data_IF_131697009679
#
_entry.id   IF_131697009679
#
_cell.length_a   1.000
_cell.length_b   1.000
_cell.length_c   1.000
_cell.angle_alpha   90.00
_cell.angle_beta   90.00
_cell.angle_gamma   90.00
#
_symmetry.space_group_name_H-M   'P 1'
#
loop_
_entity.id
_entity.type
_entity.pdbx_description
1 polymer ?
#
# COMPACT_ATOMS: atom_id res chain seq x y z
N UNK A 1 4.18 15.43 -52.57
CA UNK A 1 2.82 14.88 -52.59
C UNK A 1 2.98 13.75 -51.69
N UNK A 2 3.69 12.68 -51.54
CA UNK A 2 4.10 11.57 -51.19
C UNK A 2 4.20 11.57 -49.60
N UNK A 3 4.95 12.89 -49.08
CA UNK A 3 4.93 13.36 -47.73
C UNK A 3 4.34 13.78 -47.01
N UNK A 4 2.67 14.14 -47.97
CA UNK A 4 1.73 14.88 -46.98
C UNK A 4 0.94 13.40 -46.68
N UNK A 5 0.59 12.76 -47.89
CA UNK A 5 -0.15 10.96 -47.92
C UNK A 5 0.08 10.34 -46.19
N UNK A 6 1.52 10.30 -46.30
CA UNK A 6 1.87 9.44 -45.09
C UNK A 6 1.49 9.95 -43.63
N UNK A 7 1.56 11.30 -43.31
CA UNK A 7 1.20 12.05 -42.66
C UNK A 7 0.19 11.94 -41.82
N UNK A 8 -1.09 12.09 -42.92
CA UNK A 8 -2.69 12.16 -43.14
C UNK A 8 -2.75 10.32 -42.55
N UNK A 9 -2.10 9.24 -43.14
CA UNK A 9 -2.25 8.20 -42.61
C UNK A 9 -2.05 7.67 -41.51
N UNK A 10 -0.71 8.38 -40.91
CA UNK A 10 -0.58 8.58 -39.37
C UNK A 10 -1.15 9.02 -38.27
N UNK A 11 -1.88 10.14 -39.38
CA UNK A 11 -3.04 10.97 -37.88
C UNK A 11 -3.92 10.75 -38.17
N UNK A 12 -5.02 9.70 -39.09
CA UNK A 12 -6.01 9.07 -38.82
C UNK A 12 -6.01 7.96 -37.58
N UNK A 13 -4.04 7.10 -37.81
CA UNK A 13 -4.78 5.88 -36.90
C UNK A 13 -4.40 6.23 -35.36
N UNK A 14 -3.59 7.64 -35.19
CA UNK A 14 -3.42 8.21 -34.16
C UNK A 14 -5.01 8.44 -33.62
N UNK A 15 -5.76 9.31 -33.90
CA UNK A 15 -7.16 9.70 -33.86
C UNK A 15 -7.97 8.49 -33.76
N UNK A 16 -7.62 6.97 -34.33
CA UNK A 16 -8.09 6.18 -34.25
C UNK A 16 -8.48 5.49 -33.18
N UNK A 17 -6.96 5.50 -32.39
CA UNK A 17 -6.34 5.00 -31.42
C UNK A 17 -7.04 6.44 -30.21
N UNK A 18 -7.08 7.20 -30.17
CA UNK A 18 -7.69 8.33 -29.59
C UNK A 18 -8.99 7.96 -28.96
N UNK A 19 -9.35 8.17 -29.78
CA UNK A 19 -10.82 7.74 -30.20
C UNK A 19 -11.32 6.39 -29.55
N UNK A 20 -10.74 5.24 -29.49
CA UNK A 20 -11.01 4.42 -28.46
C UNK A 20 -10.23 4.58 -27.46
N UNK A 21 -9.69 5.26 -27.01
CA UNK A 21 -9.01 6.07 -25.40
C UNK A 21 -10.74 7.17 -24.69
N UNK A 22 -10.89 7.77 -25.69
CA UNK A 22 -12.21 8.37 -25.52
C UNK A 22 -13.84 7.83 -25.31
N UNK A 23 -14.11 6.52 -26.22
CA UNK A 23 -14.70 6.32 -25.79
C UNK A 23 -15.27 5.46 -25.05
N UNK A 24 -13.69 5.33 -23.39
CA UNK A 24 -13.72 4.75 -22.72
C UNK A 24 -14.02 5.76 -21.27
N UNK A 25 -14.42 7.16 -21.87
CA UNK A 25 -15.42 8.20 -20.80
C UNK A 25 -16.64 7.41 -20.18
N UNK A 26 -17.97 7.11 -21.37
CA UNK A 26 -18.75 6.73 -21.03
C UNK A 26 -18.93 5.52 -20.02
N UNK A 27 -17.83 4.67 -20.07
CA UNK A 27 -17.95 3.53 -19.49
C UNK A 27 -16.57 3.64 -18.16
N UNK A 28 -16.08 4.86 -18.00
CA UNK A 28 -15.55 4.93 -16.55
C UNK A 28 -16.09 4.94 -15.25
N UNK A 29 -17.39 5.35 -16.05
CA UNK A 29 -18.72 5.64 -14.42
C UNK A 29 -19.05 4.57 -14.22
N UNK A 30 -19.95 3.58 -15.36
CA UNK A 30 -20.35 2.54 -14.73
C UNK A 30 -18.89 1.39 -14.16
N UNK A 31 -17.58 1.43 -14.82
CA UNK A 31 -16.62 1.02 -14.52
C UNK A 31 -16.17 1.47 -12.87
N UNK A 32 -16.25 2.56 -12.50
CA UNK A 32 -15.91 3.25 -11.03
C UNK A 32 -17.24 2.54 -10.27
N UNK A 33 -18.20 2.52 -10.69
CA UNK A 33 -19.20 1.90 -9.92
C UNK A 33 -18.73 0.34 -9.31
N UNK A 34 -19.04 0.19 -10.08
CA UNK A 34 -18.07 -1.25 -10.21
C UNK A 34 -17.28 -1.43 -9.57
N UNK A 35 -16.19 -1.11 -9.71
CA UNK A 35 -14.92 -1.06 -8.50
C UNK A 35 -15.16 -0.60 -7.43
N UNK A 36 -16.25 0.29 -6.71
CA UNK A 36 -16.73 -0.04 -5.17
C UNK A 36 -17.54 -1.01 -4.93
N UNK A 37 -18.02 -1.50 -5.75
CA UNK A 37 -19.06 -2.86 -5.55
C UNK A 37 -18.11 -3.89 -5.06
N UNK A 38 -17.00 -4.27 -5.66
CA UNK A 38 -16.43 -5.29 -5.46
C UNK A 38 -14.95 -4.96 -5.11
N UNK A 39 -15.00 -4.04 -4.09
CA UNK A 39 -14.02 -4.15 -2.35
C UNK A 39 -14.26 -4.70 -2.10
N UNK A 40 -13.24 -5.23 -1.83
CA UNK A 40 -12.82 -5.96 -0.19
C UNK A 40 -12.91 -5.19 0.91
N UNK A 41 -13.72 -4.55 1.11
CA UNK A 41 -14.15 -3.42 2.07
C UNK A 41 -15.79 -3.25 3.10
N UNK A 42 -15.80 -2.96 4.21
CA UNK A 42 -17.11 -3.07 5.32
C UNK A 42 -18.14 -2.16 4.24
N UNK A 43 -19.37 -2.31 4.93
CA UNK A 43 -20.29 -1.47 3.91
C UNK A 43 -20.88 -0.17 4.01
N UNK A 44 -19.94 0.30 5.13
CA UNK A 44 -19.47 1.54 5.66
C UNK A 44 -18.57 2.29 4.89
N UNK A 45 -17.52 1.38 4.71
CA UNK A 45 -16.52 2.28 4.03
C UNK A 45 -16.95 2.24 2.85
N UNK A 46 -17.53 1.32 2.12
CA UNK A 46 -18.15 1.14 0.38
C UNK A 46 -19.05 2.33 0.36
N UNK A 47 -20.02 2.44 1.18
CA UNK A 47 -20.88 3.85 1.43
C UNK A 47 -19.73 4.97 1.31
N UNK A 48 -18.86 5.02 2.20
CA UNK A 48 -18.22 6.29 2.17
C UNK A 48 -18.03 6.89 1.18
N UNK A 49 -16.92 5.68 0.27
CA UNK A 49 -16.49 6.04 -1.10
C UNK A 49 -17.25 6.42 -2.30
N UNK A 50 -18.36 5.53 -2.07
CA UNK A 50 -19.35 6.26 -3.14
C UNK A 50 -20.20 7.19 -2.84
N UNK A 51 -20.16 7.72 -1.63
CA UNK A 51 -20.55 9.16 -1.42
C UNK A 51 -19.62 10.12 -1.85
N UNK A 52 -18.82 10.03 -1.96
CA UNK A 52 -17.60 11.02 -2.34
C UNK A 52 -17.47 10.76 -3.88
N UNK A 53 -17.59 9.54 -4.48
CA UNK A 53 -17.80 9.53 -5.72
C UNK A 53 -19.04 10.38 -6.60
N UNK A 54 -19.98 10.78 -5.94
CA UNK A 54 -21.43 11.17 -6.49
C UNK A 54 -20.87 12.55 -6.13
N UNK A 55 -20.00 13.35 -5.74
CA UNK A 55 -19.22 14.71 -5.41
C UNK A 55 -18.32 15.13 -6.84
N UNK A 56 -18.05 14.16 -7.92
CA UNK A 56 -17.27 14.23 -8.77
C UNK A 56 -18.34 14.32 -10.15
N UNK A 57 -17.79 15.85 -10.46
CA UNK A 57 -18.88 16.20 -11.61
C UNK A 57 -17.70 15.98 -12.78
N UNK A 58 -18.51 15.06 -13.61
CA UNK A 58 -17.80 14.51 -14.99
C UNK A 58 -17.66 16.11 -15.98
N UNK A 59 -17.04 15.61 -16.24
CA UNK A 59 -16.60 17.18 -17.40
C UNK A 59 -15.55 18.07 -16.77
N UNK A 60 -15.80 18.12 -15.36
CA UNK A 60 -15.06 19.60 -14.84
C UNK A 60 -14.06 19.20 -14.51
N UNK A 61 -13.13 20.18 -15.01
CA UNK A 61 -11.50 20.35 -14.78
C UNK A 61 -10.90 21.14 -13.32
N UNK A 62 -12.12 21.38 -12.38
CA UNK A 62 -12.03 21.98 -11.22
C UNK A 62 -10.83 21.74 -10.60
N UNK A 63 -9.75 22.17 -9.94
CA UNK A 63 -8.94 21.76 -8.54
C UNK A 63 -9.01 20.94 -7.58
N UNK A 64 -10.70 21.20 -7.35
CA UNK A 64 -11.62 20.36 -6.19
C UNK A 64 -11.94 18.78 -6.74
N UNK A 65 -12.72 18.78 -8.20
CA UNK A 65 -12.36 17.71 -8.60
C UNK A 65 -11.51 16.46 -8.58
N UNK A 66 -10.50 17.20 -9.28
CA UNK A 66 -9.13 16.70 -9.21
C UNK A 66 -8.55 16.07 -8.02
N UNK A 67 -8.57 16.88 -6.92
CA UNK A 67 -8.42 16.05 -5.50
C UNK A 67 -9.49 14.82 -4.99
N UNK A 68 -10.82 15.17 -5.66
CA UNK A 68 -11.74 13.90 -5.10
C UNK A 68 -11.28 12.75 -6.11
N UNK A 69 -10.91 13.18 -7.55
CA UNK A 69 -10.29 11.92 -8.03
C UNK A 69 -9.39 11.37 -7.76
N UNK A 70 -8.11 12.21 -7.13
CA UNK A 70 -7.37 11.21 -6.63
C UNK A 70 -7.12 11.10 -5.43
N UNK A 71 -7.86 11.32 -4.40
CA UNK A 71 -8.65 10.35 -3.11
C UNK A 71 -8.94 9.54 -3.52
N UNK A 72 -10.14 9.62 -4.50
CA UNK A 72 -10.89 8.15 -5.02
C UNK A 72 -10.08 6.79 -5.29
N UNK A 73 -9.30 7.70 -6.49
CA UNK A 73 -8.36 6.13 -6.57
C UNK A 73 -7.72 6.01 -5.86
N UNK A 74 -6.73 6.48 -4.81
CA UNK A 74 -6.16 5.60 -3.56
C UNK A 74 -6.79 5.43 -2.54
N UNK A 75 -8.05 5.56 -2.46
CA UNK A 75 -9.21 4.78 -1.74
C UNK A 75 -9.41 3.19 -2.41
N UNK A 76 -9.83 3.45 -3.86
CA UNK A 76 -10.13 2.22 -4.09
C UNK A 76 -8.96 1.46 -4.35
N UNK A 77 -7.59 1.81 -4.09
CA UNK A 77 -6.07 1.05 -4.54
C UNK A 77 -5.81 0.29 -3.00
N UNK A 78 -6.14 1.08 -1.74
CA UNK A 78 -6.08 0.52 -0.44
C UNK A 78 -6.61 -0.85 -0.20
N UNK A 79 -5.63 -1.77 0.59
CA UNK A 79 -6.60 -2.92 0.34
C UNK A 79 -6.94 -3.40 1.53
N UNK A 80 -8.37 -2.55 1.65
CA UNK A 80 -9.37 -2.14 2.98
C UNK A 80 -9.22 -3.56 4.14
N UNK A 81 -9.88 -4.79 3.55
CA UNK A 81 -10.01 -5.91 4.24
C UNK A 81 -9.21 -6.72 4.04
N UNK A 82 -8.05 -6.70 3.32
CA UNK A 82 -7.59 -7.74 1.89
C UNK A 82 -6.28 -8.46 3.16
N UNK A 83 -6.38 -9.39 3.85
CA UNK A 83 -5.31 -9.82 4.71
C UNK A 83 -4.60 -11.40 4.16
N UNK A 84 -3.62 -11.42 4.16
CA UNK A 84 -2.89 -12.39 3.90
C UNK A 84 -3.07 -13.86 4.93
N UNK A 85 -3.95 -14.67 4.29
CA UNK A 85 -4.13 -15.65 5.68
C UNK A 85 -2.70 -16.28 5.91
N UNK A 86 -3.10 -17.36 6.86
CA UNK A 86 -2.03 -18.59 7.42
C UNK A 86 -2.91 -19.67 7.28
N UNK A 87 -2.99 -20.34 6.68
CA UNK A 87 -4.12 -21.62 7.09
C UNK A 87 -3.48 -22.66 8.26
N UNK A 88 -2.44 -22.97 8.64
CA UNK A 88 -1.58 -23.92 9.67
C UNK A 88 -0.82 -22.93 10.54
N UNK A 89 -1.00 -22.58 11.40
CA UNK A 89 0.37 -21.36 12.24
C UNK A 89 1.03 -21.94 13.01
N UNK A 90 1.06 -23.34 12.97
CA UNK A 90 2.53 -24.39 13.68
C UNK A 90 3.04 -24.74 12.57
N UNK A 91 2.94 -25.16 11.44
CA UNK A 91 3.36 -25.85 10.34
C UNK A 91 4.03 -24.19 9.55
N UNK A 92 3.71 -22.94 9.76
CA UNK A 92 4.32 -22.01 9.34
C UNK A 92 5.39 -21.30 10.14
N UNK A 93 5.33 -21.43 11.67
CA UNK A 93 6.17 -21.28 12.54
C UNK A 93 7.50 -22.03 12.68
N UNK A 94 7.26 -23.18 12.36
CA UNK A 94 8.26 -24.23 12.06
C UNK A 94 9.25 -24.57 11.32
N UNK A 95 8.67 -23.75 9.68
CA UNK A 95 9.20 -23.03 8.42
C UNK A 95 9.81 -21.60 8.37
N UNK A 96 9.38 -20.75 9.08
CA UNK A 96 10.28 -19.50 9.70
C UNK A 96 11.27 -19.94 10.05
N UNK A 97 11.16 -20.59 11.44
CA UNK A 97 12.46 -20.68 12.35
C UNK A 97 13.36 -21.40 11.41
N UNK A 98 12.90 -22.58 10.77
CA UNK A 98 14.43 -23.17 9.84
C UNK A 98 14.31 -22.86 8.89
N UNK A 99 14.07 -21.18 8.16
CA UNK A 99 14.81 -20.10 7.33
C UNK A 99 15.35 -19.61 8.01
N UNK A 100 14.69 -18.91 9.40
CA UNK A 100 15.76 -17.88 10.10
C UNK A 100 17.10 -19.20 10.26
N UNK A 101 17.52 -19.95 10.74
CA UNK A 101 18.49 -20.58 10.63
C UNK A 101 19.01 -21.02 9.74
N UNK A 102 18.77 -21.00 8.23
CA UNK A 102 19.45 -20.48 7.20
C UNK A 102 19.73 -19.34 6.87
N UNK A 103 19.21 -18.34 6.76
CA UNK A 103 19.77 -16.67 6.69
C UNK A 103 19.73 -15.82 7.36
N UNK A 104 20.26 -16.26 8.42
CA UNK A 104 20.69 -15.70 9.97
C UNK A 104 21.38 -16.36 10.55
N UNK A 105 23.14 -16.28 10.36
CA UNK A 105 23.85 -17.16 11.39
C UNK A 105 23.88 -16.50 13.02
N UNK A 106 23.47 -17.08 13.68
CA UNK A 106 23.97 -17.34 15.32
C UNK A 106 22.78 -16.17 15.51
N UNK A 107 22.41 -15.47 16.31
CA UNK A 107 21.73 -14.49 16.94
C UNK A 107 20.36 -15.44 17.63
N UNK A 108 20.95 -16.45 17.96
CA UNK A 108 19.31 -17.40 18.73
C UNK A 108 18.82 -16.63 19.67
N UNK A 109 18.96 -15.63 20.48
CA UNK A 109 17.96 -15.41 21.65
C UNK A 109 16.59 -14.03 20.61
N UNK A 110 17.96 -13.58 19.44
CA UNK A 110 16.89 -12.94 18.51
C UNK A 110 15.72 -13.23 17.94
N UNK A 111 16.13 -14.70 17.22
CA UNK A 111 14.84 -15.49 16.32
C UNK A 111 13.87 -16.19 17.44
N UNK A 112 14.24 -16.52 18.75
CA UNK A 112 13.76 -16.95 19.66
C UNK A 112 12.63 -15.55 20.07
N UNK A 113 12.88 -15.06 20.27
CA UNK A 113 11.87 -13.55 20.19
C UNK A 113 11.05 -13.22 19.37
N UNK A 114 11.40 -13.44 18.06
CA UNK A 114 11.02 -13.05 16.91
C UNK A 114 10.01 -14.02 16.87
N UNK A 115 10.14 -15.78 16.95
CA UNK A 115 9.06 -16.55 16.78
C UNK A 115 8.33 -16.63 17.65
N UNK A 116 8.18 -16.38 19.37
CA UNK A 116 7.41 -16.25 20.45
C UNK A 116 6.41 -14.93 19.94
N UNK A 117 7.20 -13.76 19.58
CA UNK A 117 6.18 -12.58 18.73
C UNK A 117 5.48 -13.20 17.88
N UNK A 118 5.95 -13.60 16.64
CA UNK A 118 5.06 -14.14 15.72
C UNK A 118 4.10 -15.59 16.04
N UNK A 119 4.24 -16.38 17.25
CA UNK A 119 3.37 -17.06 17.57
C UNK A 119 2.44 -16.49 18.09
N UNK A 120 2.04 -15.62 19.13
CA UNK A 120 1.69 -14.99 20.01
C UNK A 120 0.64 -14.35 19.23
N UNK A 121 1.01 -13.48 17.60
CA UNK A 121 0.70 -12.80 16.68
C UNK A 121 -0.59 -13.70 16.07
N UNK A 122 -0.08 -14.52 15.53
CA UNK A 122 -0.92 -15.60 14.75
C UNK A 122 -1.85 -16.61 15.69
N UNK A 123 -1.30 -16.48 16.69
CA UNK A 123 -2.62 -17.48 17.67
C UNK A 123 -3.87 -16.16 18.29
N UNK A 124 -2.96 -15.06 18.61
CA UNK A 124 -4.54 -14.23 18.77
C UNK A 124 -5.04 -13.19 17.84
N UNK A 125 -5.33 -13.25 16.83
CA UNK A 125 -5.76 -12.48 15.67
C UNK A 125 -6.19 -11.47 16.02
N UNK A 126 -6.98 -11.14 17.55
CA UNK A 126 -8.01 -9.98 18.20
C UNK A 126 -6.57 -9.03 18.79
N UNK A 127 -6.21 -9.25 19.13
CA UNK A 127 -4.77 -8.18 19.25
C UNK A 127 -4.07 -7.28 19.02
N UNK A 128 -4.56 -6.20 19.22
CA UNK A 128 -4.20 -4.65 18.53
C UNK A 128 -2.63 -4.25 19.09
N UNK A 129 -2.35 -3.59 18.27
CA UNK A 129 -0.60 -2.85 18.87
C UNK A 129 0.37 -3.74 19.08
N UNK A 130 0.67 -4.82 17.81
CA UNK A 130 1.54 -5.44 17.76
C UNK A 130 2.88 -4.86 17.37
N UNK A 131 4.00 -4.62 17.89
CA UNK A 131 5.11 -3.99 17.43
C UNK A 131 6.37 -4.61 18.01
N UNK A 132 6.88 -5.02 17.23
CA UNK A 132 8.36 -5.29 17.89
C UNK A 132 9.44 -4.22 17.76
N UNK A 133 10.10 -4.23 18.95
CA UNK A 133 11.63 -3.07 18.82
C UNK A 133 13.28 -3.76 18.57
N UNK A 134 13.84 -3.77 17.70
CA UNK A 134 14.89 -4.27 16.97
C UNK A 134 16.10 -2.74 17.56
N UNK A 135 16.34 -3.19 18.85
CA UNK A 135 17.49 -1.97 19.56
C UNK A 135 18.96 -2.47 19.25
N UNK A 136 20.00 -1.85 19.44
CA UNK A 136 21.41 -2.44 19.07
C UNK A 136 21.98 -1.12 18.00
N UNK A 137 23.22 -1.26 18.33
CA UNK A 137 24.22 -0.67 17.46
C UNK A 137 24.08 -0.30 16.41
N UNK A 138 24.57 0.94 15.49
CA UNK A 138 24.38 0.97 13.92
C UNK A 138 25.37 -0.33 13.08
N UNK A 139 24.73 -1.21 12.61
CA UNK A 139 25.59 -1.60 11.56
C UNK A 139 25.20 -3.44 12.01
N UNK A 140 24.82 -3.49 12.83
CA UNK A 140 24.37 -4.81 13.57
C UNK A 140 23.36 -5.67 12.67
N UNK A 141 22.82 -5.17 11.31
CA UNK A 141 21.85 -5.62 10.65
C UNK A 141 20.38 -5.90 11.20
N UNK A 142 19.82 -4.65 12.02
CA UNK A 142 18.44 -4.85 12.20
C UNK A 142 17.70 -4.64 11.03
N UNK A 143 17.97 -3.57 9.81
CA UNK A 143 17.10 -3.48 9.06
C UNK A 143 17.13 -5.05 7.96
N UNK A 144 18.07 -5.81 7.61
CA UNK A 144 18.44 -6.85 7.35
C UNK A 144 17.94 -7.86 7.77
N UNK A 145 17.61 -8.01 9.40
CA UNK A 145 16.25 -9.34 9.80
C UNK A 145 15.12 -8.61 9.64
N UNK A 146 14.80 -7.62 9.64
CA UNK A 146 13.20 -7.25 9.06
C UNK A 146 12.95 -7.80 7.35
N UNK A 147 13.71 -7.43 6.93
CA UNK A 147 13.81 -7.62 5.50
C UNK A 147 13.90 -9.58 5.07
N UNK A 148 14.96 -9.90 6.00
CA UNK A 148 14.48 -11.23 5.97
C UNK A 148 13.52 -12.01 6.70
N UNK A 149 13.01 -11.58 7.43
CA UNK A 149 11.78 -11.77 8.59
C UNK A 149 10.25 -11.51 7.38
N UNK A 150 10.21 -10.48 6.50
CA UNK A 150 9.29 -10.77 5.50
C UNK A 150 9.35 -12.06 4.64
N UNK A 151 10.89 -11.80 3.88
CA UNK A 151 11.53 -12.43 2.46
C UNK A 151 10.49 -14.13 2.94
N UNK A 152 11.11 -14.32 4.52
CA UNK A 152 10.76 -15.70 5.18
C UNK A 152 9.77 -16.10 5.24
N UNK A 153 8.64 -15.32 5.65
CA UNK A 153 6.91 -15.52 5.91
C UNK A 153 6.74 -14.94 4.58
N UNK A 154 7.53 -14.49 3.58
CA UNK A 154 6.67 -14.18 2.34
C UNK A 154 5.70 -13.09 2.24
N UNK A 155 5.67 -11.88 3.36
CA UNK A 155 4.85 -11.48 3.62
C UNK A 155 5.17 -10.00 2.66
N UNK A 156 4.67 -9.18 2.20
CA UNK A 156 4.75 -7.96 1.90
C UNK A 156 5.28 -7.05 2.64
N UNK A 157 6.81 -6.24 2.56
CA UNK A 157 7.31 -5.70 3.15
C UNK A 157 7.47 -4.24 2.79
N UNK A 158 7.71 -3.21 3.38
CA UNK A 158 7.74 -1.51 3.25
C UNK A 158 8.78 -1.07 4.37
N UNK A 159 9.53 -0.14 4.17
CA UNK A 159 10.54 1.00 5.29
C UNK A 159 10.26 2.25 5.06
N UNK A 160 10.25 2.58 6.10
CA UNK A 160 9.87 4.05 6.20
C UNK A 160 10.96 4.18 7.30
N UNK A 161 12.06 5.22 6.71
CA UNK A 161 12.78 5.68 7.61
C UNK A 161 12.67 7.28 8.00
N UNK A 162 13.26 7.78 9.28
CA UNK A 162 12.46 8.70 9.86
C UNK A 162 13.95 9.59 9.50
N UNK A 163 14.93 9.29 9.51
CA UNK A 163 15.92 10.32 8.62
C UNK A 163 15.56 11.46 8.12
N UNK A 164 15.45 12.82 8.70
CA UNK A 164 15.22 13.83 7.94
C UNK A 164 13.92 14.59 8.00
N UNK A 165 12.76 13.57 8.71
CA UNK A 165 11.60 13.56 8.27
C UNK A 165 11.50 14.56 9.64
N UNK A 166 10.49 15.97 9.78
CA UNK A 166 10.52 16.55 10.89
C UNK A 166 9.04 17.14 10.87
N UNK A 167 7.75 16.63 9.99
CA UNK A 167 6.20 16.72 10.81
C UNK A 167 5.89 15.24 10.63
N UNK A 168 4.65 15.06 11.30
CA UNK A 168 3.42 14.21 11.53
C UNK A 168 3.27 13.91 10.52
N UNK A 169 2.91 14.68 9.16
CA UNK A 169 2.24 15.20 8.13
C UNK A 169 2.63 14.22 7.36
N UNK A 170 3.92 13.59 7.23
CA UNK A 170 4.88 12.70 6.49
C UNK A 170 4.18 11.05 6.43
N UNK A 171 3.36 11.18 7.94
CA UNK A 171 2.87 9.77 7.79
C UNK A 171 1.36 9.79 7.89
N UNK A 172 0.51 10.62 8.28
CA UNK A 172 -0.46 10.75 8.14
C UNK A 172 -1.43 11.28 7.15
N UNK A 173 -0.57 12.32 6.62
CA UNK A 173 -0.59 13.06 5.11
C UNK A 173 -1.02 14.12 5.24
N UNK A 174 -1.79 15.24 4.47
CA UNK A 174 -2.53 16.44 4.67
C UNK A 174 -4.04 16.24 4.60
N UNK A 175 -4.70 17.35 5.27
CA UNK A 175 -6.28 17.38 4.91
C UNK A 175 -6.67 17.64 3.69
N UNK A 176 -7.41 17.29 3.29
CA UNK A 176 -7.64 16.77 1.48
C UNK A 176 -8.10 18.44 1.64
N UNK A 177 -8.42 19.28 2.48
CA UNK A 177 -8.72 20.72 2.04
C UNK A 177 -7.76 21.91 1.45
N UNK A 178 -6.45 21.46 1.83
CA UNK A 178 -4.81 21.89 1.19
C UNK A 178 -4.88 21.91 -0.32
N UNK A 179 -4.08 22.86 -1.02
CA UNK A 179 -3.66 22.69 -2.10
C UNK A 179 -2.45 21.86 -2.26
N UNK A 180 -2.67 20.56 -3.23
CA UNK A 180 -1.32 19.90 -2.85
C UNK A 180 -1.26 18.33 -1.47
N UNK A 181 -2.92 18.24 -1.41
CA UNK A 181 -2.62 17.40 -0.07
C UNK A 181 -2.18 16.27 -0.76
N UNK A 182 -1.75 15.56 0.02
CA UNK A 182 -1.31 13.73 -0.47
C UNK A 182 -1.44 13.06 0.88
N UNK A 183 -2.22 11.52 0.63
CA UNK A 183 -2.05 10.66 1.20
C UNK A 183 -0.52 10.47 1.95
N UNK A 184 -0.16 10.26 3.29
CA UNK A 184 0.79 9.77 3.93
C UNK A 184 1.36 8.75 3.60
N UNK A 185 2.55 8.60 4.21
CA UNK A 185 3.37 7.49 3.92
C UNK A 185 2.98 6.04 4.18
N UNK A 186 2.12 5.73 5.67
CA UNK A 186 1.43 4.81 5.48
C UNK A 186 0.60 4.02 4.56
N UNK A 187 -0.64 5.46 4.38
CA UNK A 187 -1.30 5.15 3.11
C UNK A 187 -0.68 4.50 1.83
N UNK A 188 0.37 5.27 1.44
CA UNK A 188 1.40 4.62 -0.02
C UNK A 188 1.59 3.46 0.85
N UNK A 189 2.50 3.18 1.78
CA UNK A 189 3.19 1.52 2.02
C UNK A 189 1.97 0.50 1.70
N UNK A 190 0.63 0.59 2.07
CA UNK A 190 -0.38 -0.44 2.30
C UNK A 190 -0.80 0.05 1.09
N UNK A 191 -1.19 0.88 0.02
CA UNK A 191 -1.16 0.52 -1.36
C UNK A 191 -0.01 -0.20 -2.30
N UNK A 192 1.04 -0.33 -1.62
CA UNK A 192 2.02 -0.99 -2.46
C UNK A 192 1.71 -2.27 -1.96
N UNK A 193 1.78 -2.33 -0.25
CA UNK A 193 2.13 -3.93 0.00
C UNK A 193 0.65 -4.40 -0.30
N UNK A 194 -0.40 -3.91 -1.31
CA UNK A 194 -1.84 -5.29 -1.47
C UNK A 194 -2.41 -5.74 -0.42
N UNK A 195 -1.99 -5.37 0.65
CA UNK A 195 -2.54 -6.46 2.19
C UNK A 195 -2.29 -5.73 2.96
N UNK A 196 -3.53 -5.47 3.98
CA UNK A 196 -3.55 -4.91 5.35
C UNK A 196 -2.57 -5.19 6.55
N UNK A 197 -2.38 -6.48 6.56
CA UNK A 197 -0.87 -7.13 7.09
C UNK A 197 -0.04 -7.70 6.99
N UNK A 198 0.82 -6.62 6.54
CA UNK A 198 2.05 -6.68 5.52
C UNK A 198 3.28 -6.14 6.94
N UNK A 199 4.54 -6.51 6.43
CA UNK A 199 5.62 -5.95 7.79
C UNK A 199 5.74 -4.50 7.43
N UNK A 200 5.33 -3.34 8.16
CA UNK A 200 6.16 -1.87 8.21
C UNK A 200 7.47 -1.61 9.24
N UNK A 201 8.35 -1.75 8.64
CA UNK A 201 9.70 -1.23 9.06
C UNK A 201 9.65 -0.03 9.50
N UNK A 202 9.79 0.65 10.35
CA UNK A 202 10.48 2.15 11.18
C UNK A 202 11.87 1.83 10.96
N UNK A 203 12.34 2.68 10.59
CA UNK A 203 13.64 2.52 10.26
C UNK A 203 14.45 4.32 10.68
N UNK A 204 15.37 4.46 11.92
CA UNK A 204 15.82 5.32 12.32
C UNK A 204 15.08 5.80 13.06
N UNK A 205 14.06 5.45 14.14
CA UNK A 205 13.44 6.00 14.91
C UNK A 205 13.30 6.84 15.86
N UNK A 206 14.80 6.64 16.12
CA UNK A 206 15.25 7.38 17.06
C UNK A 206 15.30 8.82 17.05
N UNK A 207 15.31 8.96 15.74
CA UNK A 207 15.37 10.34 15.36
C UNK A 207 14.20 11.36 14.95
N UNK A 208 13.20 10.41 15.07
CA UNK A 208 12.26 11.36 15.38
C UNK A 208 11.99 12.76 16.86
N UNK A 209 12.00 14.13 16.47
CA UNK A 209 11.50 14.80 17.04
C UNK A 209 10.68 14.79 17.70
#
# INVERSE_FOLDING_TARGET
EEFKETKDLDQEAINKQVGKLEVNKVNNTALMKQKILDLNASKENKSAIYKRFKEIRPGSCSEENNKLKKWLNCALELPHDKLKKIKKVKSFIKNVSAKLDEELYGMNKVKEQILLFLNNRLTNPNMKGCCLGLKGPPGVGKTTIARILAKVMSWPFEQISFGGVSSADFLKGHDFTYVGSRPGEIVRCLTRMKYKNGILFFDEFEKVA
#
